data_IF_178381981107
#
_entry.id   IF_178381981107
#
_cell.length_a   1.000
_cell.length_b   1.000
_cell.length_c   1.000
_cell.angle_alpha   90.00
_cell.angle_beta   90.00
_cell.angle_gamma   90.00
#
_symmetry.space_group_name_H-M   'P 1'
#
loop_
_entity.id
_entity.type
_entity.pdbx_description
1 polymer ?
#
# COMPACT_ATOMS: atom_id res chain seq x y z
N UNK A 1 -13.93 -13.54 1.25
CA UNK A 1 -14.70 -12.64 1.19
C UNK A 1 -15.56 -11.51 1.93
N UNK A 2 -16.48 -11.72 1.96
CA UNK A 2 -17.65 -11.16 2.50
C UNK A 2 -17.06 -11.18 4.12
N UNK A 3 -17.10 -12.15 4.71
CA UNK A 3 -16.34 -12.09 6.13
C UNK A 3 -15.26 -11.32 6.53
N UNK A 4 -14.46 -11.06 5.66
CA UNK A 4 -13.05 -10.07 6.08
C UNK A 4 -13.57 -8.70 6.22
N UNK A 5 -14.99 -8.48 5.66
CA UNK A 5 -14.95 -6.94 5.53
C UNK A 5 -16.23 -6.71 6.34
N UNK A 6 -16.74 -7.75 6.76
CA UNK A 6 -17.30 -7.52 8.29
C UNK A 6 -16.87 -7.29 9.34
N UNK A 7 -15.48 -7.75 9.28
CA UNK A 7 -14.82 -7.64 10.37
C UNK A 7 -13.57 -6.42 10.03
N UNK A 8 -14.32 -5.15 9.12
CA UNK A 8 -13.80 -3.94 8.78
C UNK A 8 -14.04 -2.94 10.21
N UNK A 9 -15.29 -3.57 10.49
CA UNK A 9 -15.95 -2.89 11.96
C UNK A 9 -14.81 -2.66 13.40
N UNK A 10 -14.64 -4.30 13.23
CA UNK A 10 -13.48 -5.01 14.31
C UNK A 10 -11.75 -4.73 14.15
N UNK A 11 -11.35 -4.03 13.41
CA UNK A 11 -9.80 -4.16 13.15
C UNK A 11 -9.57 -3.29 14.31
N UNK A 12 -8.69 -3.24 15.09
CA UNK A 12 -8.12 -2.39 16.36
C UNK A 12 -7.40 -1.12 15.59
N UNK A 13 -6.95 -1.23 14.54
CA UNK A 13 -6.28 -0.26 13.82
C UNK A 13 -7.36 0.72 13.36
N UNK A 14 -8.35 0.23 13.26
CA UNK A 14 -9.26 1.55 12.47
C UNK A 14 -10.03 2.19 13.91
N UNK A 15 -9.97 1.57 15.13
CA UNK A 15 -10.53 2.01 16.66
C UNK A 15 -9.53 2.82 16.85
N UNK A 16 -8.25 2.24 16.75
CA UNK A 16 -6.94 3.91 17.00
C UNK A 16 -7.27 4.53 16.49
N UNK A 17 -7.22 4.69 14.67
CA UNK A 17 -6.90 5.52 14.17
C UNK A 17 -8.17 7.03 14.36
N UNK A 18 -9.57 6.29 14.55
CA UNK A 18 -10.56 6.89 15.10
C UNK A 18 -10.32 7.38 16.47
N UNK A 19 -10.01 6.88 17.52
CA UNK A 19 -9.52 7.55 18.82
C UNK A 19 -8.66 8.42 18.88
N UNK A 20 -7.89 7.94 18.13
CA UNK A 20 -6.68 9.40 17.52
C UNK A 20 -7.10 10.83 17.03
N UNK A 21 -7.93 10.45 15.64
CA UNK A 21 -8.49 11.70 15.30
C UNK A 21 -10.06 12.35 15.92
N UNK A 22 -10.28 11.46 16.81
CA UNK A 22 -11.16 12.34 18.54
C UNK A 22 -10.03 13.23 19.29
N UNK A 23 -9.07 12.61 19.04
CA UNK A 23 -8.04 13.30 19.97
C UNK A 23 -7.68 14.35 19.97
N UNK A 24 -7.63 14.62 18.39
CA UNK A 24 -6.77 15.97 17.47
C UNK A 24 -7.88 16.61 16.76
N UNK A 25 -8.94 16.21 16.47
CA UNK A 25 -10.05 17.31 16.45
C UNK A 25 -9.80 16.79 14.86
N UNK A 26 -9.92 15.98 14.26
CA UNK A 26 -9.90 15.76 13.21
C UNK A 26 -10.78 14.38 12.61
N UNK A 27 -11.50 15.40 11.45
CA UNK A 27 -12.80 14.97 11.03
C UNK A 27 -12.20 13.66 10.25
N UNK A 28 -12.70 12.37 10.32
CA UNK A 28 -12.86 11.54 9.16
C UNK A 28 -14.33 11.04 9.36
N UNK A 29 -15.42 10.56 8.06
CA UNK A 29 -16.25 9.96 7.86
C UNK A 29 -16.45 8.76 8.83
N UNK A 30 -17.34 8.88 9.77
CA UNK A 30 -17.55 7.97 10.68
C UNK A 30 -18.44 7.05 10.28
N UNK A 31 -18.91 6.51 8.98
CA UNK A 31 -19.45 5.44 8.91
C UNK A 31 -18.81 4.37 8.22
N UNK A 32 -18.80 2.85 8.99
CA UNK A 32 -18.74 1.80 7.87
C UNK A 32 -20.07 2.13 7.35
N UNK A 33 -20.24 1.61 5.93
CA UNK A 33 -21.15 0.78 5.36
C UNK A 33 -21.91 -0.56 5.53
N UNK A 34 -23.08 -0.48 6.44
CA UNK A 34 -24.01 -1.79 6.41
C UNK A 34 -23.91 -3.08 5.21
N UNK A 35 -24.07 -4.18 5.63
CA UNK A 35 -24.25 -5.17 4.23
C UNK A 35 -25.32 -4.72 3.94
N UNK A 36 -25.09 -4.72 2.42
CA UNK A 36 -26.26 -4.27 1.43
C UNK A 36 -26.85 -5.35 2.03
N UNK A 37 -28.54 -4.46 1.69
CA UNK A 37 -29.64 -5.73 1.73
C UNK A 37 -29.85 -6.44 0.52
N UNK A 38 -30.06 -7.27 -0.17
CA UNK A 38 -30.27 -8.62 -1.11
C UNK A 38 -30.30 -7.58 -2.81
N UNK A 39 -31.30 -6.91 -2.33
CA UNK A 39 -31.66 -6.15 -3.78
C UNK A 39 -31.16 -4.97 -3.54
N UNK A 40 -30.64 -4.26 -2.99
CA UNK A 40 -29.97 -2.71 -3.06
C UNK A 40 -28.21 -2.96 -3.37
N UNK A 41 -27.64 -4.28 -3.56
CA UNK A 41 -25.73 -4.48 -4.27
C UNK A 41 -25.67 -3.70 -5.15
N UNK A 42 -26.43 -3.27 -6.16
CA UNK A 42 -25.73 -2.76 -8.10
C UNK A 42 -27.03 -1.56 -7.63
N UNK A 43 -26.94 -0.22 -7.19
CA UNK A 43 -28.05 0.39 -7.36
C UNK A 43 -27.67 1.15 -8.82
N UNK A 44 -29.24 1.32 -9.84
CA UNK A 44 -28.65 2.04 -11.16
C UNK A 44 -30.08 3.37 -11.18
N UNK A 45 -29.27 4.09 -11.64
CA UNK A 45 -30.17 5.33 -11.89
C UNK A 45 -30.71 5.29 -13.20
N UNK A 46 -32.01 5.36 -13.24
CA UNK A 46 -32.98 4.87 -14.64
C UNK A 46 -32.50 6.00 -15.89
N UNK A 47 -32.15 7.02 -15.12
CA UNK A 47 -32.20 8.66 -15.94
C UNK A 47 -31.20 8.52 -16.72
N UNK A 48 -29.90 8.34 -16.17
CA UNK A 48 -28.87 8.26 -16.31
C UNK A 48 -28.28 6.85 -17.05
N UNK A 49 -29.10 6.07 -17.04
CA UNK A 49 -28.63 4.79 -17.00
C UNK A 49 -28.98 4.52 -19.37
N UNK A 50 -27.71 4.17 -20.20
CA UNK A 50 -28.30 4.56 -21.58
C UNK A 50 -28.38 3.18 -22.37
N UNK A 51 -28.29 2.03 -20.96
CA UNK A 51 -28.08 0.78 -21.38
C UNK A 51 -27.31 -0.09 -22.70
N UNK A 52 -26.00 1.06 -22.31
CA UNK A 52 -25.07 0.43 -23.22
C UNK A 52 -24.39 -0.80 -22.73
N UNK A 53 -24.58 -1.41 -21.89
CA UNK A 53 -23.84 -3.13 -21.45
C UNK A 53 -22.15 -2.87 -20.90
N UNK A 54 -21.73 -2.31 -21.08
CA UNK A 54 -20.57 -1.78 -20.62
C UNK A 54 -20.27 -2.48 -19.59
N UNK A 55 -21.25 -2.42 -18.45
CA UNK A 55 -20.72 -2.77 -17.01
C UNK A 55 -20.69 -4.26 -17.21
N UNK A 56 -21.26 -5.28 -17.68
CA UNK A 56 -21.51 -6.72 -18.33
C UNK A 56 -20.55 -6.94 -18.68
N UNK A 57 -19.53 -6.36 -20.03
CA UNK A 57 -18.48 -6.40 -20.63
C UNK A 57 -17.19 -6.04 -19.79
N UNK A 58 -17.15 -5.33 -18.79
CA UNK A 58 -16.02 -4.82 -18.04
C UNK A 58 -15.79 -5.87 -16.65
N UNK A 59 -17.33 -6.55 -16.36
CA UNK A 59 -16.76 -7.12 -15.14
C UNK A 59 -16.21 -8.43 -15.19
N UNK A 60 -15.17 -8.73 -13.92
CA UNK A 60 -13.84 -9.92 -14.94
C UNK A 60 -14.62 -11.03 -13.89
N UNK A 61 -15.93 -10.87 -13.08
CA UNK A 61 -16.95 -12.21 -12.62
C UNK A 61 -17.82 -12.48 -13.53
N UNK A 62 -18.12 -11.37 -14.83
CA UNK A 62 -19.25 -11.69 -15.71
C UNK A 62 -21.24 -12.10 -14.90
N UNK A 63 -20.79 -11.12 -14.09
CA UNK A 63 -22.10 -11.59 -12.37
C UNK A 63 -23.41 -10.67 -12.98
N UNK A 64 -22.61 -9.24 -13.96
CA UNK A 64 -23.86 -8.16 -14.09
C UNK A 64 -24.39 -8.77 -14.97
N UNK A 65 -25.68 -8.40 -14.90
CA UNK A 65 -27.13 -8.78 -16.31
C UNK A 65 -27.09 -7.93 -17.15
N UNK A 66 -27.01 -8.25 -18.17
CA UNK A 66 -27.16 -7.12 -19.81
C UNK A 66 -28.90 -6.50 -19.17
N UNK A 67 -28.58 -5.15 -19.36
CA UNK A 67 -29.59 -4.47 -20.15
C UNK A 67 -31.09 -5.09 -20.81
N UNK A 68 -32.04 -4.63 -20.55
CA UNK A 68 -33.19 -5.02 -21.90
C UNK A 68 -34.14 -4.23 -21.98
N UNK A 69 -35.04 -4.16 -22.64
CA UNK A 69 -36.16 -3.52 -23.26
C UNK A 69 -36.70 -3.23 -21.45
N UNK A 70 -37.03 -1.69 -21.21
CA UNK A 70 -37.51 -2.35 -19.79
C UNK A 70 -37.01 -2.57 -18.51
N UNK A 71 -35.41 -2.79 -18.94
CA UNK A 71 -34.88 -3.78 -17.28
C UNK A 71 -33.53 -3.29 -17.74
N UNK A 72 -33.12 -2.75 -16.29
CA UNK A 72 -31.74 -2.04 -15.95
C UNK A 72 -30.90 -2.90 -15.85
N UNK A 73 -29.65 -3.13 -15.86
CA UNK A 73 -28.73 -3.99 -15.32
C UNK A 73 -28.33 -4.35 -13.62
N UNK A 74 -28.45 -5.51 -13.46
CA UNK A 74 -28.59 -5.75 -11.94
C UNK A 74 -27.77 -7.00 -11.74
N UNK A 75 -27.41 -7.56 -10.16
CA UNK A 75 -26.68 -8.63 -10.28
C UNK A 75 -27.97 -9.55 -9.24
N UNK A 76 -27.84 -10.73 -9.53
CA UNK A 76 -28.41 -11.82 -9.10
C UNK A 76 -28.01 -11.96 -7.51
N UNK A 77 -29.46 -12.23 -6.37
CA UNK A 77 -28.88 -12.13 -4.85
C UNK A 77 -27.54 -13.33 -4.85
N UNK A 78 -27.72 -14.82 -5.62
CA UNK A 78 -26.84 -15.35 -5.67
C UNK A 78 -25.21 -15.49 -6.47
N UNK A 79 -25.02 -14.88 -7.05
CA UNK A 79 -23.86 -14.22 -7.51
C UNK A 79 -23.58 -13.08 -6.82
N UNK A 80 -23.93 -12.00 -5.63
CA UNK A 80 -23.41 -11.26 -4.89
C UNK A 80 -22.22 -11.77 -4.63
N UNK A 81 -22.01 -12.91 -3.43
CA UNK A 81 -21.12 -13.46 -3.20
C UNK A 81 -19.36 -13.82 -3.95
N UNK A 82 -19.99 -13.76 -5.23
CA UNK A 82 -18.64 -13.81 -6.42
C UNK A 82 -18.09 -12.24 -6.88
N UNK A 83 -18.66 -11.30 -6.64
CA UNK A 83 -18.40 -10.24 -6.47
C UNK A 83 -16.93 -9.19 -6.15
N UNK A 84 -16.02 -9.00 -6.89
CA UNK A 84 -14.78 -8.78 -6.15
C UNK A 84 -14.85 -7.17 -5.53
N UNK A 85 -16.15 -6.23 -5.58
CA UNK A 85 -15.92 -4.93 -5.23
C UNK A 85 -14.90 -4.67 -5.58
N UNK A 86 -14.39 -4.75 -7.08
CA UNK A 86 -13.51 -3.63 -7.49
C UNK A 86 -13.88 -2.38 -8.19
N UNK A 87 -14.88 -2.07 -8.34
CA UNK A 87 -15.83 -1.05 -8.78
C UNK A 87 -15.97 -0.58 -10.60
N UNK A 88 -15.39 -1.68 -11.11
CA UNK A 88 -15.37 -2.28 -12.68
C UNK A 88 -16.53 -1.23 -13.32
N UNK A 89 -17.67 -1.80 -12.78
CA UNK A 89 -18.66 -1.34 -13.16
C UNK A 89 -19.32 0.30 -12.93
N UNK A 90 -18.70 0.58 -12.36
CA UNK A 90 -18.98 1.87 -11.91
C UNK A 90 -17.87 2.94 -12.43
N UNK A 91 -16.58 2.48 -12.46
CA UNK A 91 -15.35 3.29 -13.30
C UNK A 91 -15.81 3.63 -14.88
N UNK A 92 -15.82 2.00 -15.42
CA UNK A 92 -16.04 2.34 -17.11
C UNK A 92 -17.62 2.84 -17.22
N UNK A 93 -18.93 3.04 -16.17
CA UNK A 93 -20.21 3.93 -16.50
C UNK A 93 -19.73 4.99 -17.31
N UNK A 94 -20.08 5.42 -18.46
CA UNK A 94 -20.09 6.64 -19.64
C UNK A 94 -20.89 7.90 -18.84
N UNK A 95 -22.19 7.35 -17.87
CA UNK A 95 -23.11 8.06 -17.62
C UNK A 95 -22.95 8.26 -16.02
N UNK A 96 -21.95 7.40 -15.37
CA UNK A 96 -21.71 6.83 -14.17
C UNK A 96 -23.55 6.84 -13.29
N UNK A 97 -24.42 6.07 -13.91
CA UNK A 97 -25.11 5.45 -13.76
C UNK A 97 -25.44 4.56 -12.67
N UNK A 98 -24.28 3.87 -12.31
CA UNK A 98 -24.00 2.50 -11.44
C UNK A 98 -23.19 2.98 -10.05
N UNK A 99 -23.58 2.66 -9.01
CA UNK A 99 -23.51 2.29 -7.57
C UNK A 99 -23.47 1.35 -6.96
N UNK A 100 -21.91 0.29 -6.68
CA UNK A 100 -21.98 -0.77 -5.57
C UNK A 100 -22.20 0.03 -4.82
N UNK A 101 -23.31 -0.61 -3.78
CA UNK A 101 -23.92 -0.41 -2.12
C UNK A 101 -23.18 -0.65 -1.18
N UNK A 102 -21.32 -0.07 -1.21
CA UNK A 102 -20.24 -0.61 -0.96
C UNK A 102 -19.69 0.61 -0.62
N UNK A 103 -19.18 1.04 0.43
CA UNK A 103 -18.60 2.77 0.90
C UNK A 103 -18.94 3.83 0.02
N UNK A 104 -20.14 3.63 0.06
CA UNK A 104 -20.68 4.88 -0.67
C UNK A 104 -20.17 6.29 -0.50
N UNK A 105 -19.52 7.07 0.92
CA UNK A 105 -19.14 7.72 0.97
C UNK A 105 -17.44 7.80 0.73
N UNK A 106 -16.67 6.76 0.10
CA UNK A 106 -15.27 6.81 -0.42
C UNK A 106 -15.55 7.07 -1.94
N UNK A 107 -16.61 6.99 -2.55
CA UNK A 107 -16.87 6.70 -4.15
C UNK A 107 -16.40 8.05 -4.29
N UNK A 108 -15.19 8.29 -5.56
CA UNK A 108 -14.83 9.31 -6.06
C UNK A 108 -15.39 9.87 -6.52
N UNK A 109 -15.78 11.57 -6.39
CA UNK A 109 -16.54 12.39 -7.28
C UNK A 109 -15.76 12.51 -7.99
N UNK A 110 -16.71 12.58 -9.17
CA UNK A 110 -16.09 12.13 -10.98
C UNK A 110 -14.95 13.23 -11.41
N UNK A 111 -13.62 12.17 -11.35
CA UNK A 111 -12.72 12.56 -11.68
C UNK A 111 -12.71 13.79 -12.83
N UNK A 112 -12.94 15.08 -13.01
CA UNK A 112 -13.17 16.05 -14.05
C UNK A 112 -12.17 15.77 -15.40
N UNK A 113 -12.50 15.50 -16.14
CA UNK A 113 -11.33 14.65 -17.31
C UNK A 113 -9.71 14.38 -16.77
N UNK A 114 -9.90 13.51 -16.05
CA UNK A 114 -8.39 12.96 -15.86
C UNK A 114 -7.22 13.68 -16.29
N UNK A 115 -6.77 14.82 -16.34
CA UNK A 115 -5.57 14.98 -17.58
C UNK A 115 -4.56 14.46 -16.96
N UNK A 116 -4.00 13.66 -18.20
CA UNK A 116 -3.17 12.81 -18.18
C UNK A 116 -1.85 13.29 -17.99
N UNK A 117 -1.22 12.87 -17.43
CA UNK A 117 0.34 13.22 -17.25
C UNK A 117 1.19 12.71 -18.54
N UNK A 118 2.01 13.91 -19.36
CA UNK A 118 2.13 13.76 -20.29
C UNK A 118 3.83 12.48 -19.81
N UNK A 119 3.71 11.77 -20.88
CA UNK A 119 4.39 10.55 -20.94
C UNK A 119 5.65 10.92 -20.52
N UNK A 120 6.38 12.08 -20.95
CA UNK A 120 7.83 12.33 -20.92
C UNK A 120 7.70 12.64 -19.19
N UNK A 121 6.67 13.29 -18.56
CA UNK A 121 6.53 13.79 -17.00
C UNK A 121 6.79 12.62 -16.17
N UNK A 122 6.28 11.62 -16.66
CA UNK A 122 6.04 10.51 -15.84
C UNK A 122 7.47 9.51 -16.01
N UNK A 123 8.00 9.78 -17.26
CA UNK A 123 8.93 8.74 -17.62
C UNK A 123 10.52 9.42 -16.73
N UNK A 124 10.38 10.89 -16.79
CA UNK A 124 11.31 11.70 -16.02
C UNK A 124 11.02 11.42 -14.57
N UNK A 125 9.91 11.56 -14.01
CA UNK A 125 9.69 10.92 -12.35
C UNK A 125 10.08 9.58 -12.47
N UNK A 126 9.82 8.57 -12.81
CA UNK A 126 10.34 7.45 -12.59
C UNK A 126 11.97 6.85 -12.78
N UNK A 127 12.39 7.55 -13.75
CA UNK A 127 14.13 7.41 -14.02
C UNK A 127 14.69 8.51 -13.15
N UNK A 128 14.19 9.46 -12.11
CA UNK A 128 14.84 10.61 -11.29
C UNK A 128 14.65 10.12 -9.66
N UNK A 129 13.96 9.07 -9.77
CA UNK A 129 13.55 8.23 -7.90
C UNK A 129 14.98 7.80 -7.93
N UNK A 130 15.67 7.86 -6.56
CA UNK A 130 16.71 7.44 -5.92
C UNK A 130 15.72 6.89 -4.47
N UNK A 131 17.15 6.31 -4.16
CA UNK A 131 16.82 5.08 -2.61
C UNK A 131 17.47 6.17 -2.02
N UNK A 132 17.24 6.84 -1.12
CA UNK A 132 17.51 7.69 0.18
C UNK A 132 17.76 7.35 1.03
N UNK A 133 19.75 7.47 1.25
CA UNK A 133 20.29 6.65 1.94
C UNK A 133 21.11 7.54 3.72
N UNK A 134 20.41 8.91 3.43
CA UNK A 134 21.02 10.28 4.71
C UNK A 134 19.56 11.27 4.60
N UNK A 135 18.97 10.87 5.71
CA UNK A 135 18.06 11.66 6.07
C UNK A 135 18.04 13.18 6.97
N UNK A 136 17.21 14.20 6.73
CA UNK A 136 17.45 15.11 7.80
C UNK A 136 16.90 14.72 8.81
N UNK A 137 16.99 15.56 10.16
CA UNK A 137 16.30 14.96 11.70
C UNK A 137 15.12 15.47 11.47
N UNK A 138 13.85 15.14 12.24
CA UNK A 138 13.06 15.28 12.80
C UNK A 138 11.89 14.64 11.84
N UNK A 139 10.83 14.65 12.73
CA UNK A 139 9.07 13.96 11.92
C UNK A 139 9.27 14.57 10.68
N UNK A 140 8.17 13.62 9.81
CA UNK A 140 6.86 13.82 9.02
C UNK A 140 6.34 14.25 9.58
N UNK A 141 5.00 14.63 9.22
CA UNK A 141 3.93 15.23 9.78
C UNK A 141 3.08 14.13 9.26
N UNK A 142 2.63 13.24 10.42
CA UNK A 142 1.43 12.35 9.93
C UNK A 142 0.32 12.14 8.89
N UNK A 143 0.16 13.07 8.99
CA UNK A 143 -1.15 13.74 7.54
C UNK A 143 -0.53 13.62 6.60
N UNK A 144 0.52 13.90 6.42
CA UNK A 144 1.85 13.50 4.65
C UNK A 144 2.05 12.38 4.72
N UNK A 145 1.81 11.13 5.87
CA UNK A 145 1.87 10.10 5.50
C UNK A 145 0.98 9.46 5.42
N UNK A 146 -0.13 9.59 6.51
CA UNK A 146 -1.78 9.45 5.83
C UNK A 146 -2.35 9.30 4.34
N UNK A 147 -1.70 10.55 4.01
CA UNK A 147 -1.99 10.83 2.65
C UNK A 147 -1.50 10.28 1.30
N UNK A 148 -0.06 9.75 2.34
CA UNK A 148 0.75 9.00 0.38
C UNK A 148 0.44 7.85 1.04
N UNK A 149 -0.03 6.89 2.11
CA UNK A 149 -0.81 6.11 2.15
C UNK A 149 -1.97 5.64 2.13
N UNK A 150 -3.13 6.41 1.95
CA UNK A 150 -4.21 6.52 1.63
C UNK A 150 -4.23 6.65 0.09
N UNK A 151 -3.14 7.39 -0.57
CA UNK A 151 -3.41 7.14 -1.98
C UNK A 151 -2.53 5.95 -2.36
N UNK A 152 -1.57 5.20 -1.86
CA UNK A 152 -0.98 3.84 -1.95
C UNK A 152 -1.83 2.68 -1.69
N UNK A 153 -3.41 3.06 -1.30
CA UNK A 153 -4.27 2.04 -1.01
C UNK A 153 -4.80 1.52 -2.47
N UNK A 154 -4.65 2.71 -3.62
CA UNK A 154 -5.09 2.01 -4.79
C UNK A 154 -4.46 1.08 -5.54
N UNK A 155 -3.39 1.08 -4.69
CA UNK A 155 -2.01 -0.18 -5.94
C UNK A 155 -2.87 -1.43 -6.03
N UNK A 156 -2.80 -1.53 -7.04
CA UNK A 156 -3.79 -3.02 -7.59
C UNK A 156 -3.14 -4.59 -7.02
N UNK A 157 -4.37 -5.27 -6.54
CA UNK A 157 -3.89 -6.59 -5.71
C UNK A 157 -5.18 -7.37 -6.40
N UNK A 158 -4.28 -9.15 -6.17
CA UNK A 158 -4.66 -10.11 -6.68
C UNK A 158 -6.26 -10.18 -6.05
N UNK A 159 -7.06 -9.95 -7.48
CA UNK A 159 -8.61 -10.73 -7.10
C UNK A 159 -9.37 -9.22 -5.76
N UNK A 160 -8.78 -7.92 -5.82
CA UNK A 160 -9.05 -7.11 -5.35
C UNK A 160 -9.18 -7.23 -4.02
N UNK A 161 -8.49 -8.29 -3.40
CA UNK A 161 -7.95 -8.38 -1.73
C UNK A 161 -7.51 -7.15 -0.92
N UNK A 162 -6.84 -6.58 -1.59
CA UNK A 162 -6.45 -5.32 -0.82
C UNK A 162 -5.40 -6.08 0.50
N UNK A 163 -5.32 -6.63 0.57
CA UNK A 163 -4.43 -7.68 1.89
C UNK A 163 -3.60 -6.54 2.67
N UNK A 164 -3.12 -5.53 2.52
CA UNK A 164 -1.61 -4.92 2.87
C UNK A 164 -2.39 -3.93 3.88
N UNK A 165 -1.61 -3.94 4.87
CA UNK A 165 -1.53 -2.96 5.74
C UNK A 165 -0.54 -2.29 6.56
N UNK A 166 -0.17 -1.45 7.35
CA UNK A 166 0.99 -0.66 7.48
C UNK A 166 1.23 -0.57 9.13
N UNK A 167 2.53 -0.65 9.28
CA UNK A 167 3.05 -0.32 10.43
C UNK A 167 3.66 0.72 10.51
N UNK A 168 3.79 1.61 10.81
CA UNK A 168 4.89 3.16 10.77
C UNK A 168 4.98 3.17 12.08
N UNK A 169 6.40 2.95 12.42
CA UNK A 169 7.05 3.25 13.36
C UNK A 169 7.82 4.88 13.22
N UNK A 170 6.97 5.57 14.03
CA UNK A 170 6.85 7.34 14.10
C UNK A 170 7.73 7.84 14.49
N UNK A 171 8.63 7.00 15.78
CA UNK A 171 9.88 6.82 16.88
C UNK A 171 10.89 6.84 16.20
N UNK A 172 11.58 7.96 15.74
CA UNK A 172 12.91 7.61 15.45
C UNK A 172 13.89 7.49 16.36
N UNK A 173 13.35 7.38 17.78
CA UNK A 173 14.16 6.02 18.75
C UNK A 173 14.11 4.83 18.53
N UNK A 174 12.81 4.37 18.10
CA UNK A 174 12.29 2.76 17.71
C UNK A 174 12.63 2.47 16.47
N UNK A 175 13.01 3.67 15.79
CA UNK A 175 13.74 2.92 14.13
C UNK A 175 15.16 2.87 14.58
N UNK A 176 16.17 3.42 15.54
CA UNK A 176 17.24 3.11 15.92
C UNK A 176 17.59 1.93 16.49
N UNK A 177 16.33 1.35 17.38
CA UNK A 177 16.27 0.14 18.29
C UNK A 177 16.21 -0.84 17.31
N UNK A 178 15.20 -0.71 16.25
CA UNK A 178 15.11 -1.93 14.86
C UNK A 178 16.28 -1.68 14.44
N UNK A 179 16.82 -0.84 13.85
CA UNK A 179 18.24 -0.85 13.50
C UNK A 179 19.45 -1.73 14.21
N UNK A 180 19.37 -1.44 15.45
CA UNK A 180 20.33 -2.46 16.34
C UNK A 180 19.91 -3.97 16.50
N UNK A 181 18.48 -4.18 16.59
CA UNK A 181 18.22 -5.44 16.39
C UNK A 181 18.74 -6.19 15.02
N UNK A 182 18.31 -5.71 13.84
CA UNK A 182 18.84 -5.78 12.64
C UNK A 182 20.26 -5.70 12.47
N UNK A 183 21.02 -5.62 13.05
CA UNK A 183 22.83 -5.67 13.25
C UNK A 183 22.83 -6.57 13.90
N UNK A 184 22.53 -7.20 15.14
CA UNK A 184 22.48 -8.29 16.27
C UNK A 184 22.17 -9.74 15.23
N UNK A 185 21.09 -9.40 14.15
CA UNK A 185 20.74 -10.73 13.47
C UNK A 185 22.06 -10.40 12.64
N UNK A 186 22.92 -9.54 11.91
CA UNK A 186 23.68 -9.54 11.34
C UNK A 186 24.96 -10.24 11.38
N UNK A 187 25.41 -9.83 12.75
CA UNK A 187 26.22 -10.43 13.60
C UNK A 187 26.15 -12.02 13.76
N UNK A 188 25.17 -12.66 14.15
CA UNK A 188 25.25 -13.90 13.67
C UNK A 188 24.97 -14.57 12.25
N UNK A 189 24.68 -13.52 11.48
CA UNK A 189 24.44 -14.04 10.09
C UNK A 189 26.10 -13.99 9.70
N UNK A 190 27.20 -13.12 9.91
CA UNK A 190 28.30 -13.09 9.55
C UNK A 190 29.30 -13.50 10.02
N UNK A 191 29.10 -14.87 10.57
CA UNK A 191 29.86 -16.00 11.06
C UNK A 191 30.10 -17.20 9.83
N UNK A 192 29.14 -16.62 8.98
CA UNK A 192 29.78 -18.01 7.66
C UNK A 192 30.31 -17.13 6.74
N UNK A 193 31.38 -17.79 5.83
CA UNK A 193 32.66 -17.60 4.73
C UNK A 193 32.16 -17.28 3.69
N UNK A 194 30.68 -17.30 3.58
CA UNK A 194 30.26 -16.69 2.36
C UNK A 194 30.01 -15.44 1.70
N UNK A 195 29.88 -14.61 0.47
CA UNK A 195 29.84 -13.59 0.28
C UNK A 195 29.12 -12.60 0.88
N UNK A 196 28.13 -12.98 1.58
CA UNK A 196 26.88 -12.85 2.08
C UNK A 196 27.39 -12.28 3.34
N UNK A 197 28.01 -13.68 4.30
CA UNK A 197 28.47 -13.29 5.43
C UNK A 197 29.43 -12.07 5.71
N UNK A 198 30.41 -11.91 4.46
CA UNK A 198 31.88 -11.02 4.60
C UNK A 198 30.96 -9.82 4.09
N UNK A 199 29.67 -9.82 3.52
CA UNK A 199 29.10 -8.43 3.45
C UNK A 199 28.81 -7.84 5.16
N UNK A 200 27.94 -8.59 5.06
CA UNK A 200 27.84 -8.63 7.03
C UNK A 200 28.34 -8.34 7.95
N UNK A 201 29.43 -8.53 7.93
CA UNK A 201 31.10 -8.38 8.77
C UNK A 201 31.45 -7.11 8.78
N UNK A 202 31.47 -6.54 7.48
CA UNK A 202 31.97 -5.46 6.90
C UNK A 202 30.31 -4.35 7.41
N UNK A 203 29.35 -4.34 7.27
CA UNK A 203 28.14 -3.59 7.67
C UNK A 203 28.55 -3.30 9.24
N UNK A 204 28.48 -4.55 10.03
CA UNK A 204 28.65 -4.37 11.61
C UNK A 204 29.67 -4.11 12.00
N UNK A 205 30.92 -3.51 11.26
CA UNK A 205 32.07 -3.14 11.73
C UNK A 205 31.76 -1.74 11.19
N UNK A 206 30.96 -0.76 10.49
CA UNK A 206 30.55 0.39 9.78
C UNK A 206 29.36 0.58 11.46
N UNK A 207 28.59 -0.19 11.72
CA UNK A 207 27.86 0.01 13.13
C UNK A 207 28.94 0.33 14.39
N UNK A 208 29.62 -0.66 14.41
CA UNK A 208 30.34 -0.48 15.89
C UNK A 208 31.27 1.26 15.46
N UNK A 209 31.61 1.30 14.59
CA UNK A 209 32.28 2.44 14.34
C UNK A 209 30.99 3.85 14.13
N UNK A 210 29.65 3.52 14.43
CA UNK A 210 28.98 4.82 14.89
C UNK A 210 28.06 5.05 13.79
N UNK A 211 28.08 4.10 12.77
CA UNK A 211 27.20 4.47 11.44
C UNK A 211 25.88 3.51 11.62
N UNK A 212 25.28 4.27 10.92
CA UNK A 212 23.63 3.36 11.14
C UNK A 212 23.70 2.88 9.63
N UNK A 213 23.89 1.32 9.45
CA UNK A 213 23.92 0.69 8.34
C UNK A 213 22.51 0.29 7.97
N UNK A 214 21.61 0.33 9.01
CA UNK A 214 20.60 -0.62 8.68
C UNK A 214 19.42 0.25 8.79
N UNK A 215 18.88 1.23 9.40
CA UNK A 215 17.84 1.86 8.87
C UNK A 215 18.39 3.81 8.46
N UNK A 216 19.75 3.72 8.11
CA UNK A 216 20.23 4.81 7.41
C UNK A 216 19.99 6.42 7.99
N UNK A 217 19.78 6.51 9.71
CA UNK A 217 19.27 7.82 10.45
C UNK A 217 17.76 8.13 9.63
N UNK A 218 17.22 7.39 9.20
CA UNK A 218 15.70 7.65 8.95
C UNK A 218 14.88 7.67 10.42
N UNK A 219 14.01 8.98 10.20
CA UNK A 219 13.30 8.92 11.03
C UNK A 219 12.04 8.19 11.10
N UNK A 220 11.55 7.79 10.27
CA UNK A 220 10.20 6.68 10.45
C UNK A 220 10.78 5.80 9.13
N UNK A 221 9.66 4.47 9.65
CA UNK A 221 9.96 3.32 8.79
C UNK A 221 8.70 2.38 8.97
N UNK A 222 8.02 2.23 7.33
CA UNK A 222 6.71 1.91 6.84
C UNK A 222 7.13 0.20 6.78
N UNK A 223 6.42 -0.25 7.84
CA UNK A 223 6.27 -1.72 7.70
C UNK A 223 4.66 -1.84 6.89
N UNK A 224 5.10 -2.65 5.81
CA UNK A 224 4.13 -3.12 5.11
C UNK A 224 3.88 -4.53 5.28
N UNK A 225 2.58 -5.08 5.83
CA UNK A 225 2.58 -6.68 6.34
C UNK A 225 1.07 -6.98 6.13
N UNK A 226 1.10 -8.34 5.55
CA UNK A 226 0.24 -8.85 5.16
C UNK A 226 -0.16 -10.39 5.92
N UNK A 227 -1.51 -10.79 5.40
CA UNK A 227 -1.86 -12.01 6.05
C UNK A 227 -0.73 -13.31 6.41
N UNK A 228 -0.45 -14.18 6.81
CA UNK A 228 0.36 -15.00 7.05
C UNK A 228 -0.14 -16.03 5.92
N UNK A 229 -1.14 -16.18 5.56
CA UNK A 229 -2.16 -17.13 5.29
C UNK A 229 -3.19 -16.73 4.51
N UNK A 230 -3.61 -16.94 3.53
CA UNK A 230 -3.09 -17.48 2.11
C UNK A 230 -1.67 -17.21 2.05
N UNK A 231 -0.57 -17.38 1.21
CA UNK A 231 0.75 -16.68 1.36
C UNK A 231 0.66 -15.86 -0.09
N UNK A 232 -0.14 -14.94 -0.53
CA UNK A 232 -0.18 -14.38 -2.09
C UNK A 232 0.06 -12.93 -1.46
N UNK A 233 -0.03 -12.63 -0.10
CA UNK A 233 0.04 -10.73 -0.22
C UNK A 233 1.35 -10.18 -0.01
N UNK A 234 2.26 -10.61 -0.31
CA UNK A 234 3.71 -9.90 -0.41
C UNK A 234 3.75 -9.17 -1.69
N UNK A 235 3.72 -9.95 -3.12
CA UNK A 235 3.42 -9.21 -4.42
C UNK A 235 2.63 -8.07 -3.72
N UNK A 236 1.30 -7.98 -3.83
CA UNK A 236 0.36 -7.03 -3.31
C UNK A 236 1.02 -5.55 -2.29
N UNK A 237 1.74 -6.56 -1.52
CA UNK A 237 2.41 -5.16 -0.56
C UNK A 237 3.70 -4.65 -1.46
N UNK A 238 4.13 -5.27 -1.75
CA UNK A 238 5.64 -4.87 -3.29
C UNK A 238 5.23 -3.75 -3.71
N UNK A 239 3.93 -3.93 -4.27
CA UNK A 239 3.15 -3.17 -5.29
C UNK A 239 2.74 -1.89 -4.66
N UNK A 240 2.20 -1.66 -3.36
CA UNK A 240 1.59 -0.99 -2.87
C UNK A 240 3.02 -0.46 -1.95
N UNK A 241 3.90 -0.66 -1.53
CA UNK A 241 5.25 0.03 -1.28
C UNK A 241 5.75 0.63 -2.55
N UNK A 242 5.75 0.34 -3.86
CA UNK A 242 6.37 1.23 -4.84
C UNK A 242 5.65 2.08 -4.78
N UNK A 243 4.17 2.12 -5.03
CA UNK A 243 2.92 3.72 -5.04
C UNK A 243 3.69 4.32 -4.05
N UNK A 244 3.99 3.94 -2.43
CA UNK A 244 4.75 4.86 -1.95
C UNK A 244 6.11 5.55 -2.10
N UNK A 245 6.95 4.70 -2.66
CA UNK A 245 8.43 4.97 -2.82
C UNK A 245 8.37 5.97 -4.10
N UNK A 246 7.37 5.68 -5.16
CA UNK A 246 6.98 6.73 -6.27
C UNK A 246 6.34 7.96 -5.81
N UNK A 247 5.48 8.19 -5.22
CA UNK A 247 4.59 9.20 -4.14
C UNK A 247 5.56 10.08 -3.57
N UNK A 248 6.79 9.56 -2.90
CA UNK A 248 7.22 10.22 -1.71
C UNK A 248 7.86 11.61 -1.86
N UNK A 249 8.42 11.70 -3.77
CA UNK A 249 9.36 13.12 -4.18
C UNK A 249 8.40 14.18 -4.51
N UNK A 250 7.42 13.58 -4.70
CA UNK A 250 5.99 14.20 -4.73
C UNK A 250 5.88 15.47 -3.09
N UNK A 251 5.76 15.04 -2.55
CA UNK A 251 5.64 15.56 -1.10
C UNK A 251 7.19 15.72 -0.65
N UNK A 252 7.88 16.12 -1.25
CA UNK A 252 9.35 16.47 -0.92
C UNK A 252 10.07 15.41 0.10
N UNK A 253 9.76 14.43 0.12
CA UNK A 253 10.45 13.31 1.27
C UNK A 253 11.01 12.31 0.05
N UNK A 254 11.93 11.09 0.69
CA UNK A 254 12.57 9.93 -0.13
C UNK A 254 12.44 8.91 1.08
N UNK A 255 12.67 7.92 0.13
CA UNK A 255 12.56 6.49 0.50
C UNK A 255 13.47 5.91 0.37
N UNK A 256 13.78 4.80 0.84
CA UNK A 256 14.99 3.44 0.96
C UNK A 256 14.54 1.85 1.71
N UNK A 257 14.62 0.91 0.54
CA UNK A 257 13.60 0.28 0.61
C UNK A 257 14.98 -0.75 1.67
N UNK A 258 13.87 -1.31 2.99
CA UNK A 258 15.12 -2.03 4.05
C UNK A 258 15.10 -3.38 3.49
N UNK A 259 15.65 -3.73 2.89
CA UNK A 259 16.13 -4.87 2.44
C UNK A 259 16.73 -5.62 3.79
N UNK A 260 18.00 -5.08 4.81
CA UNK A 260 17.98 -6.27 6.31
C UNK A 260 16.91 -5.81 7.22
N UNK A 261 16.06 -4.72 7.34
CA UNK A 261 15.49 -4.81 8.50
C UNK A 261 14.37 -6.21 8.04
N UNK A 262 13.58 -5.89 6.54
CA UNK A 262 13.03 -7.09 6.27
C UNK A 262 13.53 -8.77 6.23
N UNK A 263 14.70 -8.73 5.94
CA UNK A 263 15.39 -10.14 6.11
C UNK A 263 14.99 -10.72 7.95
N UNK A 264 15.97 -9.60 8.65
CA UNK A 264 15.96 -10.12 9.96
C UNK A 264 14.54 -10.28 10.71
N UNK A 265 13.43 -9.35 10.02
CA UNK A 265 12.13 -9.45 10.63
C UNK A 265 11.50 -10.78 10.34
N UNK A 266 11.89 -11.52 9.45
CA UNK A 266 11.32 -12.81 9.20
C UNK A 266 12.64 -14.14 10.15
N UNK A 267 13.93 -13.58 10.13
CA UNK A 267 15.17 -14.55 10.71
C UNK A 267 15.26 -14.68 12.65
N UNK A 268 14.66 -13.23 12.88
CA UNK A 268 15.08 -12.92 14.07
C UNK A 268 14.07 -12.70 14.92
N UNK A 269 14.24 -13.50 15.85
CA UNK A 269 12.69 -13.24 17.11
C UNK A 269 12.80 -11.89 17.79
N UNK A 270 13.56 -11.81 18.17
CA UNK A 270 13.91 -9.93 18.74
C UNK A 270 13.38 -8.93 18.17
N UNK A 271 13.90 -8.91 16.98
CA UNK A 271 13.33 -7.87 16.02
C UNK A 271 11.59 -8.10 15.26
N UNK A 272 11.08 -9.15 15.19
CA UNK A 272 9.70 -9.44 15.46
C UNK A 272 8.79 -9.04 16.76
N UNK A 273 9.28 -9.16 17.75
CA UNK A 273 9.05 -8.68 19.06
C UNK A 273 8.78 -7.08 18.75
N UNK A 274 10.23 -6.42 18.50
CA UNK A 274 10.40 -5.15 18.26
C UNK A 274 9.15 -4.87 17.24
N UNK A 275 9.02 -5.26 15.90
CA UNK A 275 7.92 -4.80 15.45
C UNK A 275 6.46 -5.03 15.84
N UNK A 276 6.37 -5.96 16.77
CA UNK A 276 4.95 -6.43 17.47
C UNK A 276 3.93 -6.35 16.34
N UNK A 277 4.07 -7.13 14.79
CA UNK A 277 2.92 -7.00 14.26
C UNK A 277 1.62 -7.92 14.95
N UNK A 278 0.15 -7.23 14.46
CA UNK A 278 -0.83 -8.74 14.28
C UNK A 278 -0.59 -9.65 14.60
N UNK A 279 -1.21 -11.02 15.68
CA UNK A 279 -1.75 -12.10 15.00
C UNK A 279 -2.11 -12.18 13.80
N UNK A 280 -1.96 -13.70 12.87
CA UNK A 280 -1.89 -13.80 11.52
C UNK A 280 -1.61 -13.15 10.60
N UNK A 281 -0.41 -11.75 11.37
CA UNK A 281 -0.19 -10.90 10.11
C UNK A 281 1.70 -11.29 10.03
N UNK A 282 2.13 -11.29 8.79
CA UNK A 282 3.69 -11.20 8.78
C UNK A 282 3.90 -9.87 7.99
N UNK A 283 5.37 -9.59 8.15
CA UNK A 283 5.93 -8.56 7.36
C UNK A 283 6.37 -8.92 5.86
N UNK A 284 5.62 -8.06 4.89
CA UNK A 284 5.98 -8.75 3.65
C UNK A 284 7.20 -7.61 3.09
N UNK A 285 7.53 -6.81 3.43
CA UNK A 285 8.59 -5.48 3.32
C UNK A 285 8.60 -4.25 4.07
N UNK A 286 9.99 -3.34 4.15
CA UNK A 286 9.83 -2.55 5.21
C UNK A 286 10.44 -1.18 4.57
N UNK A 287 10.19 -0.07 4.60
CA UNK A 287 10.41 0.89 3.77
C UNK A 287 10.77 2.32 4.80
N UNK A 288 12.17 2.71 4.81
CA UNK A 288 12.90 3.79 5.53
C UNK A 288 12.02 4.99 4.64
N UNK A 289 11.67 5.80 5.60
CA UNK A 289 11.07 7.21 5.10
C UNK A 289 11.25 8.92 5.81
N UNK A 290 11.75 9.64 4.92
CA UNK A 290 12.22 10.95 6.11
C UNK A 290 12.44 11.89 4.66
N UNK A 291 12.63 13.33 5.16
CA UNK A 291 13.23 14.39 4.21
C UNK A 291 15.02 13.99 3.82
N UNK A 292 15.13 14.25 2.82
CA UNK A 292 16.35 13.72 1.92
C UNK A 292 17.37 14.39 2.19
N UNK A 293 18.65 14.28 2.98
CA UNK A 293 19.45 15.19 3.25
C UNK A 293 20.06 16.32 2.01
N UNK A 294 20.14 15.32 1.02
CA UNK A 294 20.75 15.96 0.03
C UNK A 294 19.24 15.76 -1.51
N UNK A 295 19.56 16.77 -2.27
CA UNK A 295 18.32 16.75 -3.21
C UNK A 295 19.43 15.87 -4.34
N UNK A 296 18.58 15.04 -5.35
CA UNK A 296 19.33 14.34 -6.58
C UNK A 296 18.93 15.47 -7.30
N UNK A 297 20.20 15.47 -8.68
CA UNK A 297 20.40 16.56 -9.55
C UNK A 297 20.29 16.06 -10.73
N UNK A 298 19.95 15.00 -10.97
CA UNK A 298 20.86 13.83 -12.24
C UNK A 298 19.94 12.55 -12.08
N UNK A 299 19.67 11.78 -13.43
CA UNK A 299 19.31 10.54 -13.99
C UNK A 299 20.28 9.68 -13.76
N UNK A 300 20.67 8.37 -12.88
CA UNK A 300 21.63 7.68 -12.81
C UNK A 300 21.88 7.11 -14.41
N UNK A 301 23.40 6.56 -14.88
CA UNK A 301 23.35 5.71 -15.84
C UNK A 301 22.71 4.45 -15.48
N UNK A 302 21.87 3.42 -16.43
CA UNK A 302 21.51 2.33 -16.34
C UNK A 302 21.82 1.46 -17.51
N UNK A 303 22.05 -0.16 -17.23
CA UNK A 303 22.57 -0.96 -18.31
C UNK A 303 21.60 -0.87 -19.13
N UNK A 304 22.03 -1.15 -20.65
CA UNK A 304 20.90 -1.67 -21.37
C UNK A 304 19.70 -2.44 -21.34
N UNK A 305 18.80 -2.56 -22.03
CA UNK A 305 17.35 -3.30 -21.65
C UNK A 305 17.48 -4.41 -22.71
N UNK A 306 17.73 -4.97 -22.29
CA UNK A 306 17.57 -6.57 -22.63
C UNK A 306 15.95 -7.37 -22.89
N UNK A 307 15.46 -7.68 -24.34
CA UNK A 307 14.56 -7.27 -24.68
C UNK A 307 14.41 -9.28 -25.52
N UNK A 308 13.48 -9.91 -24.88
CA UNK A 308 13.25 -10.94 -26.03
C UNK A 308 11.92 -10.81 -26.43
N UNK A 309 11.55 -10.70 -28.04
CA UNK A 309 10.09 -11.08 -28.12
C UNK A 309 9.76 -12.59 -28.72
N UNK A 310 8.85 -13.27 -28.39
CA UNK A 310 8.11 -14.41 -28.54
C UNK A 310 6.99 -14.36 -29.76
#
# INVERSE_FOLDING_TARGET
MLQRWNDYEQVEWRKAILAWCRENDLELADSAPAAPAPNDFLQVDADLCTRCGRCTQVCPMGIVAPAGPGVLPFVKDEDVARCLFCGHCEAFCPTQALVLNFRLEDRPAHPPEARALAPAELVRHLKSRRSIRRFRPGPVPRETILEILDAARYAPSGTNQQPVQWHVVYDSKRVRTIAAHTVDWMRLRSQTDDPLGRLLAQLVAGWDAGFDVACLGAPHLLAAHVPADPPGGPTDAIIALTHVDLLAPAFGLGTCWAGFVSAAATLHEPLQKELALPEGRKLAYALLLGRPQFKPRGIPRRNALEVTWG
#
